data_IF_725319259240
#
_entry.id   IF_725319259240
#
_cell.length_a   1.000
_cell.length_b   1.000
_cell.length_c   1.000
_cell.angle_alpha   90.00
_cell.angle_beta   90.00
_cell.angle_gamma   90.00
#
_symmetry.space_group_name_H-M   'P 1'
#
loop_
_entity.id
_entity.type
_entity.pdbx_description
1 polymer ?
#
# COMPACT_ATOMS: atom_id res chain seq x y z
N UNK A 1 -43.32 15.91 -22.21
CA UNK A 1 -43.86 16.06 -21.22
C UNK A 1 -43.19 16.57 -20.12
N UNK A 2 -43.01 17.76 -19.42
CA UNK A 2 -42.30 18.47 -18.53
C UNK A 2 -42.79 17.45 -17.17
N UNK A 3 -41.03 17.31 -16.87
CA UNK A 3 -40.81 17.08 -15.68
C UNK A 3 -41.80 17.58 -14.26
N UNK A 4 -42.49 16.74 -13.13
CA UNK A 4 -42.80 17.71 -12.43
C UNK A 4 -41.76 18.14 -11.68
N UNK A 5 -41.56 19.15 -11.00
CA UNK A 5 -40.51 19.83 -10.43
C UNK A 5 -39.82 18.95 -9.14
N UNK A 6 -41.25 18.48 -8.47
CA UNK A 6 -40.31 17.04 -7.08
C UNK A 6 -39.41 16.30 -8.09
N UNK A 7 -39.61 15.52 -8.79
CA UNK A 7 -38.80 14.38 -9.63
C UNK A 7 -37.56 14.61 -9.16
N UNK A 8 -37.06 16.13 -10.13
CA UNK A 8 -35.86 16.20 -10.04
C UNK A 8 -34.85 16.07 -8.25
N UNK A 9 -35.98 16.28 -7.32
CA UNK A 9 -35.28 15.97 -5.95
C UNK A 9 -34.58 14.71 -5.35
N UNK A 10 -36.18 14.01 -6.04
CA UNK A 10 -36.38 12.71 -5.78
C UNK A 10 -34.56 12.08 -6.62
N UNK A 11 -34.42 12.55 -7.54
CA UNK A 11 -33.17 11.42 -8.28
C UNK A 11 -31.93 11.68 -7.63
N UNK A 12 -31.92 13.59 -6.85
CA UNK A 12 -30.53 14.15 -6.60
C UNK A 12 -30.43 13.52 -4.77
N UNK A 13 -31.62 13.02 -4.29
CA UNK A 13 -31.54 12.32 -2.79
C UNK A 13 -31.32 11.05 -3.44
N UNK A 14 -31.72 10.10 -4.02
CA UNK A 14 -31.35 8.68 -4.11
C UNK A 14 -29.80 9.01 -5.37
N UNK A 15 -29.46 9.88 -5.70
CA UNK A 15 -27.96 9.84 -6.19
C UNK A 15 -26.70 10.13 -5.02
N UNK A 16 -27.49 10.71 -3.76
CA UNK A 16 -26.48 11.91 -2.39
C UNK A 16 -26.84 9.87 -1.86
N UNK A 17 -27.47 9.28 -1.55
CA UNK A 17 -27.71 8.08 -0.97
C UNK A 17 -26.66 6.82 -1.51
N UNK A 18 -26.59 6.81 -2.41
CA UNK A 18 -26.24 5.90 -3.24
C UNK A 18 -24.96 6.71 -3.39
N UNK A 19 -24.36 7.45 -3.32
CA UNK A 19 -22.85 8.01 -2.95
C UNK A 19 -22.13 7.97 -1.47
N UNK A 20 -22.91 7.56 -0.70
CA UNK A 20 -22.94 7.82 1.01
C UNK A 20 -21.90 7.10 1.29
N UNK A 21 -22.11 5.91 0.43
CA UNK A 21 -21.17 4.46 0.86
C UNK A 21 -19.93 4.52 0.08
N UNK A 22 -19.58 5.05 -0.43
CA UNK A 22 -17.98 5.28 -0.89
C UNK A 22 -17.32 5.53 -0.09
N UNK A 23 -16.84 4.94 0.77
CA UNK A 23 -15.39 4.95 2.19
C UNK A 23 -14.53 5.33 1.06
N UNK A 24 -13.82 6.99 1.85
CA UNK A 24 -12.52 6.81 1.08
C UNK A 24 -11.66 6.32 2.16
N UNK A 25 -10.38 5.06 1.74
CA UNK A 25 -9.83 4.63 2.39
C UNK A 25 -8.85 5.32 1.70
N UNK A 26 -8.13 5.86 2.68
CA UNK A 26 -6.16 6.29 2.48
C UNK A 26 -5.75 5.26 2.75
N UNK A 27 -4.49 5.00 1.58
CA UNK A 27 -3.17 3.90 1.30
C UNK A 27 -2.81 4.38 2.74
N UNK A 28 -2.45 2.95 3.51
CA UNK A 28 -1.18 2.97 4.82
C UNK A 28 -0.13 3.29 4.45
N UNK A 29 0.38 4.25 5.60
CA UNK A 29 1.74 4.69 4.97
C UNK A 29 2.96 3.77 5.60
N UNK A 30 3.64 2.99 5.20
CA UNK A 30 4.29 2.75 5.67
C UNK A 30 5.17 2.80 6.26
N UNK A 31 6.16 2.20 7.65
CA UNK A 31 7.54 2.70 7.26
C UNK A 31 8.24 2.35 6.81
N UNK A 32 9.45 3.08 6.39
CA UNK A 32 10.48 3.05 5.63
C UNK A 32 11.92 3.48 6.81
N UNK A 33 12.43 1.88 6.31
CA UNK A 33 13.70 1.66 6.98
C UNK A 33 14.81 1.20 6.18
N UNK A 34 15.81 2.23 5.66
CA UNK A 34 16.83 2.42 5.15
C UNK A 34 18.23 1.84 5.31
N UNK A 35 18.84 0.37 5.09
CA UNK A 35 20.03 0.09 5.48
C UNK A 35 21.03 0.25 4.82
N UNK A 36 22.00 1.09 4.89
CA UNK A 36 23.19 1.20 4.01
C UNK A 36 24.62 0.73 4.84
N UNK A 37 25.11 -0.26 4.18
CA UNK A 37 26.37 -0.48 4.55
C UNK A 37 27.74 0.00 3.73
N UNK A 38 28.97 0.42 4.06
CA UNK A 38 29.39 0.58 3.00
C UNK A 38 30.88 -0.42 2.52
N UNK A 39 31.00 -0.52 1.89
CA UNK A 39 31.78 -1.80 0.84
C UNK A 39 31.73 -2.94 1.44
N UNK A 40 30.67 -3.02 1.56
CA UNK A 40 29.80 -4.29 1.79
C UNK A 40 29.75 -5.12 0.27
N UNK A 41 30.69 -6.32 -0.01
CA UNK A 41 30.66 -6.90 -0.93
C UNK A 41 30.18 -7.99 -1.18
N UNK A 42 29.35 -8.52 -2.59
CA UNK A 42 28.17 -9.26 -2.73
C UNK A 42 28.33 -10.64 -2.10
N UNK A 43 29.92 -11.43 -1.89
CA UNK A 43 30.54 -12.33 -1.32
C UNK A 43 30.05 -12.60 -0.02
N UNK A 44 29.78 -11.56 0.72
CA UNK A 44 30.09 -11.27 1.89
C UNK A 44 28.81 -11.53 2.71
N UNK A 45 27.53 -11.66 2.17
CA UNK A 45 26.38 -12.00 2.51
C UNK A 45 26.02 -13.53 2.35
N UNK A 46 25.52 -14.11 3.24
CA UNK A 46 25.08 -15.83 3.13
C UNK A 46 24.22 -16.22 2.30
N UNK A 47 22.94 -15.19 2.17
CA UNK A 47 21.82 -15.09 0.97
C UNK A 47 22.70 -15.44 -0.45
N UNK A 48 24.09 -14.82 -0.45
CA UNK A 48 24.35 -14.95 -1.68
C UNK A 48 25.55 -15.73 -1.68
N UNK A 49 25.42 -16.83 -1.00
CA UNK A 49 26.58 -17.54 -0.66
C UNK A 49 28.02 -17.46 -0.37
N UNK A 50 28.13 -16.41 0.53
CA UNK A 50 29.18 -16.03 1.21
C UNK A 50 29.69 -17.16 2.97
N UNK A 51 30.39 -16.38 3.44
CA UNK A 51 30.87 -17.73 4.32
C UNK A 51 30.68 -16.79 5.61
N UNK A 52 30.34 -15.60 5.48
CA UNK A 52 30.30 -14.89 7.02
C UNK A 52 28.39 -15.54 7.07
N UNK A 53 28.37 -15.96 8.82
CA UNK A 53 26.89 -16.14 8.68
C UNK A 53 26.31 -14.51 9.01
N UNK A 54 25.07 -14.56 8.42
CA UNK A 54 24.63 -13.18 8.24
C UNK A 54 22.96 -13.34 8.18
N UNK A 55 22.62 -14.33 9.99
CA UNK A 55 21.53 -14.82 9.74
C UNK A 55 19.74 -13.80 9.44
N UNK A 56 20.47 -12.64 10.04
CA UNK A 56 19.28 -11.19 9.96
C UNK A 56 19.35 -10.96 8.75
N UNK A 57 20.13 -10.92 7.95
CA UNK A 57 20.17 -10.56 6.46
C UNK A 57 19.45 -11.55 5.69
N UNK A 58 19.53 -12.81 5.74
CA UNK A 58 19.49 -13.84 5.31
C UNK A 58 17.70 -14.10 5.64
N UNK A 59 17.31 -13.66 6.59
CA UNK A 59 16.06 -13.89 7.19
C UNK A 59 15.34 -12.79 6.49
N UNK A 60 15.62 -11.51 6.31
CA UNK A 60 15.10 -10.84 5.24
C UNK A 60 15.12 -10.58 3.85
N UNK A 61 16.61 -11.23 3.60
CA UNK A 61 16.22 -11.63 1.93
C UNK A 61 14.93 -12.58 1.34
N UNK A 62 14.90 -13.64 2.29
CA UNK A 62 13.88 -14.41 2.08
C UNK A 62 12.22 -14.49 2.50
N UNK A 63 11.93 -13.02 2.79
CA UNK A 63 11.09 -12.52 3.47
C UNK A 63 10.81 -11.82 2.18
N UNK A 64 11.25 -11.14 1.37
CA UNK A 64 11.24 -9.90 0.55
C UNK A 64 11.49 -8.52 1.17
#
# INVERSE_FOLDING_TARGET
MRGRPGDRWILLAVACLLLSEMSLSAAERPNILLIVADDLGYSDLGCYGGEIATPNLDRLARQG
#
